data_IF_438307083018
#
_entry.id   IF_438307083018
#
_cell.length_a   1.000
_cell.length_b   1.000
_cell.length_c   1.000
_cell.angle_alpha   90.00
_cell.angle_beta   90.00
_cell.angle_gamma   90.00
#
_symmetry.space_group_name_H-M   'P 1'
#
loop_
_entity.id
_entity.type
_entity.pdbx_description
1 polymer ?
#
# COMPACT_ATOMS: atom_id res chain seq x y z
N UNK A 1 27.30 2.84 27.61
CA UNK A 1 26.18 3.48 26.52
C UNK A 1 25.81 4.69 27.00
N UNK A 2 25.97 5.71 26.75
CA UNK A 2 24.94 6.93 26.90
C UNK A 2 23.33 6.79 27.53
N UNK A 3 23.23 7.80 28.67
CA UNK A 3 21.11 7.74 28.58
C UNK A 3 20.62 7.80 27.54
N UNK A 4 21.30 8.83 26.64
CA UNK A 4 20.80 9.25 25.39
C UNK A 4 20.88 8.05 24.44
N UNK A 5 21.39 7.20 24.21
CA UNK A 5 21.30 5.63 23.29
C UNK A 5 20.49 5.01 24.01
N UNK A 6 20.05 5.02 25.39
CA UNK A 6 19.07 3.92 26.10
C UNK A 6 17.55 4.27 25.93
N UNK A 7 17.41 5.78 25.33
CA UNK A 7 16.29 6.69 25.72
C UNK A 7 16.01 5.64 23.94
N UNK A 8 16.85 6.37 23.04
CA UNK A 8 16.10 5.94 21.66
C UNK A 8 16.05 4.47 21.19
N UNK A 9 16.84 3.72 21.98
CA UNK A 9 16.81 2.23 22.09
C UNK A 9 15.23 2.33 22.36
N UNK A 10 14.71 2.65 23.60
CA UNK A 10 13.54 2.08 23.67
C UNK A 10 12.26 2.87 23.13
N UNK A 11 11.92 3.91 22.88
CA UNK A 11 11.35 4.67 21.39
C UNK A 11 11.53 4.02 20.40
N UNK A 12 12.37 3.63 19.38
CA UNK A 12 12.34 2.73 19.14
C UNK A 12 11.80 0.87 19.01
N UNK A 13 11.79 0.59 20.58
CA UNK A 13 11.30 -0.76 20.60
C UNK A 13 9.80 -0.40 21.00
N UNK A 14 9.58 0.52 21.51
CA UNK A 14 8.02 0.69 21.53
C UNK A 14 7.49 1.01 20.22
N UNK A 15 7.82 1.66 19.48
CA UNK A 15 7.21 2.31 17.58
C UNK A 15 7.25 0.53 17.24
N UNK A 16 8.27 -0.09 17.32
CA UNK A 16 8.04 -1.95 16.85
C UNK A 16 7.37 -2.45 17.83
N UNK A 17 7.05 -2.62 18.62
CA UNK A 17 5.92 -3.11 19.58
C UNK A 17 4.12 -2.68 19.09
N UNK A 18 4.22 -1.29 18.91
CA UNK A 18 3.03 -1.13 18.32
C UNK A 18 2.61 -1.16 17.30
N UNK A 19 3.44 -1.82 16.32
CA UNK A 19 4.06 -2.40 14.71
C UNK A 19 3.86 -3.91 14.65
N UNK A 20 2.67 -4.94 15.34
CA UNK A 20 3.64 -5.97 16.01
C UNK A 20 4.00 -7.07 15.10
N UNK A 21 4.94 -7.49 15.95
CA UNK A 21 5.98 -8.65 15.52
C UNK A 21 7.28 -8.27 14.39
N UNK A 22 8.21 -8.13 15.09
CA UNK A 22 9.48 -7.89 14.53
C UNK A 22 9.57 -8.77 13.13
N UNK A 23 9.19 -7.61 11.94
CA UNK A 23 9.35 -8.40 10.52
C UNK A 23 10.83 -8.20 10.30
N UNK A 24 11.43 -8.96 9.74
CA UNK A 24 12.75 -9.11 9.03
C UNK A 24 13.52 -8.14 7.99
N UNK A 25 12.16 -7.72 7.55
CA UNK A 25 11.74 -7.40 6.03
C UNK A 25 12.21 -6.08 6.41
N UNK A 26 11.48 -5.19 7.68
CA UNK A 26 11.65 -3.69 7.79
C UNK A 26 12.78 -2.76 7.54
N UNK A 27 13.66 -3.27 8.34
CA UNK A 27 14.97 -2.64 8.47
C UNK A 27 15.36 -2.83 7.32
N UNK A 28 15.71 -4.17 6.61
CA UNK A 28 16.42 -4.55 5.52
C UNK A 28 15.68 -3.71 3.91
N UNK A 29 14.47 -3.63 4.18
CA UNK A 29 13.85 -2.65 2.90
C UNK A 29 14.27 -1.18 3.02
N UNK A 30 14.32 -0.51 4.38
CA UNK A 30 14.83 0.79 4.91
C UNK A 30 15.89 0.63 3.93
N UNK A 31 17.21 -0.68 4.57
CA UNK A 31 18.34 -0.27 4.04
C UNK A 31 18.63 -0.04 2.99
N UNK A 32 18.02 -1.02 2.11
CA UNK A 32 17.86 -1.32 0.61
C UNK A 32 17.67 0.36 -0.20
N UNK A 33 16.18 0.36 0.86
CA UNK A 33 15.64 1.64 -0.10
C UNK A 33 16.99 2.49 0.17
N UNK A 34 17.09 3.31 1.19
CA UNK A 34 18.42 4.21 1.24
C UNK A 34 19.79 3.70 0.50
N UNK A 35 20.29 2.63 0.24
CA UNK A 35 21.72 2.51 -0.39
C UNK A 35 21.15 2.72 -1.88
N UNK A 36 19.68 2.19 -2.30
CA UNK A 36 19.15 2.77 -3.82
C UNK A 36 19.11 4.23 -3.59
N UNK A 37 19.32 5.17 -3.02
CA UNK A 37 19.30 7.10 -2.95
C UNK A 37 17.86 7.34 -2.85
N UNK A 38 16.70 6.25 -2.20
CA UNK A 38 15.53 6.53 -2.34
C UNK A 38 15.41 7.68 -1.05
N UNK A 39 14.47 9.03 -1.07
CA UNK A 39 14.52 9.89 -0.16
C UNK A 39 13.19 9.07 0.67
N UNK A 40 13.80 8.60 1.88
CA UNK A 40 12.64 8.48 2.78
C UNK A 40 12.61 8.98 4.23
N UNK A 41 11.59 9.06 4.88
CA UNK A 41 11.34 9.66 5.86
C UNK A 41 11.37 8.37 7.20
N UNK A 42 13.01 8.07 7.70
CA UNK A 42 12.76 6.64 8.53
C UNK A 42 11.86 6.35 9.82
N UNK A 43 11.80 7.67 9.78
CA UNK A 43 10.81 7.88 11.44
C UNK A 43 9.33 7.82 11.10
N UNK A 44 8.59 8.23 9.71
CA UNK A 44 7.51 8.55 9.71
C UNK A 44 6.66 7.14 8.91
N UNK A 45 7.92 6.40 8.59
CA UNK A 45 7.04 5.59 7.38
C UNK A 45 6.59 4.35 8.33
N UNK A 46 5.26 4.18 8.03
CA UNK A 46 3.74 3.56 8.69
C UNK A 46 4.41 2.01 8.15
N UNK A 47 4.26 1.70 6.69
CA UNK A 47 4.32 0.44 6.02
C UNK A 47 5.40 0.47 4.92
N UNK A 48 6.24 -0.04 4.62
CA UNK A 48 7.32 -0.66 4.03
C UNK A 48 6.97 -2.01 3.05
N UNK A 49 6.87 -2.48 1.69
CA UNK A 49 7.18 -3.97 1.42
C UNK A 49 7.57 -3.65 0.12
N UNK A 50 8.14 -5.23 -0.33
CA UNK A 50 8.60 -5.59 -1.36
C UNK A 50 7.71 -6.21 -2.46
N UNK A 51 7.25 -5.65 -3.61
CA UNK A 51 6.41 -6.41 -4.54
C UNK A 51 7.43 -7.39 -5.38
N UNK A 52 6.34 -8.36 -6.10
CA UNK A 52 7.30 -9.17 -6.88
C UNK A 52 7.68 -8.27 -8.37
N UNK A 53 9.04 -8.55 -9.12
CA UNK A 53 9.44 -8.28 -10.41
C UNK A 53 8.13 -8.60 -11.42
N UNK A 54 7.48 -9.72 -11.35
CA UNK A 54 6.84 -10.31 -12.29
C UNK A 54 5.86 -9.04 -12.53
N UNK A 55 5.08 -8.68 -11.38
CA UNK A 55 3.90 -7.48 -11.17
C UNK A 55 4.12 -6.49 -12.64
N UNK A 56 2.85 -6.59 -13.23
CA UNK A 56 2.50 -5.56 -14.42
C UNK A 56 1.74 -4.71 -14.27
N UNK A 57 1.91 -3.43 -13.17
CA UNK A 57 1.03 -2.44 -13.02
C UNK A 57 1.42 -1.34 -13.69
N UNK A 58 0.57 -0.65 -14.63
CA UNK A 58 0.52 0.47 -15.11
C UNK A 58 0.95 1.88 -14.31
N UNK A 59 2.20 2.34 -14.68
CA UNK A 59 2.98 3.70 -13.94
C UNK A 59 3.48 2.96 -12.78
N UNK A 60 3.97 2.03 -12.25
CA UNK A 60 4.35 1.21 -10.67
C UNK A 60 6.24 0.85 -11.98
N UNK A 61 6.83 1.45 -11.26
CA UNK A 61 8.52 0.92 -11.25
C UNK A 61 9.46 0.59 -10.38
N UNK A 62 8.88 0.89 -9.28
CA UNK A 62 9.30 0.10 -8.45
C UNK A 62 9.44 -0.74 -7.46
N UNK A 63 10.31 -1.47 -7.05
CA UNK A 63 10.02 -2.88 -6.23
C UNK A 63 9.97 -2.91 -5.00
N UNK A 64 9.86 -1.39 -4.59
CA UNK A 64 9.97 -1.28 -2.88
C UNK A 64 9.01 0.01 -2.87
N UNK A 65 7.93 -0.77 -2.17
CA UNK A 65 7.19 0.59 -1.87
C UNK A 65 6.49 0.52 -0.18
N UNK A 66 6.43 2.32 -0.34
CA UNK A 66 6.44 2.61 1.08
C UNK A 66 5.16 3.77 1.16
N UNK A 67 4.57 3.42 2.72
CA UNK A 67 3.90 4.79 3.07
C UNK A 67 4.17 5.27 4.30
N UNK A 68 4.56 6.88 4.49
CA UNK A 68 4.84 7.42 5.38
C UNK A 68 3.97 7.98 5.99
N UNK A 69 3.83 8.82 7.02
CA UNK A 69 3.05 9.79 7.53
C UNK A 69 2.62 11.08 7.07
N UNK A 70 3.25 11.18 6.18
CA UNK A 70 3.15 12.52 4.67
C UNK A 70 2.57 13.96 5.56
N UNK A 71 1.50 14.16 4.34
CA UNK A 71 1.30 15.59 4.29
C UNK A 71 -0.23 15.76 3.64
N UNK A 72 -0.89 16.87 3.30
CA UNK A 72 -2.28 16.96 3.08
C UNK A 72 -2.15 16.74 1.81
N UNK A 73 -1.35 16.42 0.46
CA UNK A 73 -1.17 16.63 -0.53
C UNK A 73 -0.43 15.01 -0.40
N UNK A 74 0.16 13.96 -0.25
CA UNK A 74 0.84 13.07 -0.59
C UNK A 74 0.78 11.93 1.05
N UNK A 75 0.91 10.87 0.57
CA UNK A 75 1.03 9.60 1.68
C UNK A 75 -0.22 9.64 2.95
N UNK A 76 -0.45 8.96 4.00
CA UNK A 76 -0.77 8.52 4.23
C UNK A 76 -2.30 9.51 5.27
N UNK A 77 -1.70 11.09 5.11
CA UNK A 77 -2.52 12.16 5.69
C UNK A 77 -3.64 12.05 4.21
N UNK A 78 -2.88 12.40 3.46
CA UNK A 78 -3.99 12.30 2.05
C UNK A 78 -4.60 11.49 2.15
N UNK A 79 -4.50 10.04 2.32
CA UNK A 79 -5.47 9.43 2.26
C UNK A 79 -6.68 9.24 3.13
N UNK A 80 -6.62 9.91 4.09
CA UNK A 80 -7.30 10.06 5.20
C UNK A 80 -8.06 11.03 5.17
N UNK A 81 -8.40 11.88 3.73
CA UNK A 81 -9.03 12.81 3.48
C UNK A 81 -10.52 12.02 2.57
N UNK A 82 -10.23 10.25 2.34
CA UNK A 82 -10.65 9.64 1.73
C UNK A 82 -11.61 9.10 2.43
N UNK A 83 -11.44 8.87 3.48
CA UNK A 83 -11.91 8.15 4.50
C UNK A 83 -13.29 7.40 5.18
N UNK A 84 -13.93 8.69 5.07
CA UNK A 84 -15.15 8.15 4.67
C UNK A 84 -16.18 7.16 3.13
N UNK A 85 -15.02 7.29 2.25
CA UNK A 85 -15.38 7.04 1.03
C UNK A 85 -15.12 5.46 1.50
N UNK A 86 -13.99 5.18 1.87
CA UNK A 86 -13.52 3.37 2.58
C UNK A 86 -14.69 2.77 3.29
N UNK A 87 -14.82 3.80 4.28
CA UNK A 87 -15.94 3.81 4.69
C UNK A 87 -16.50 2.51 4.35
N UNK A 88 -17.16 3.65 3.19
CA UNK A 88 -18.76 2.64 2.77
C UNK A 88 -18.53 1.77 1.71
N UNK A 89 -17.24 1.39 1.70
CA UNK A 89 -16.99 0.34 0.89
C UNK A 89 -16.68 -1.21 2.40
N UNK A 90 -16.44 -0.63 3.30
CA UNK A 90 -16.28 -1.66 3.86
C UNK A 90 -15.08 -1.74 4.64
N UNK A 91 -13.80 -0.84 4.86
CA UNK A 91 -12.57 -0.12 4.99
C UNK A 91 -12.37 0.75 5.97
N UNK A 92 -11.91 0.62 7.23
CA UNK A 92 -11.23 1.14 8.33
C UNK A 92 -10.26 1.85 7.88
N UNK A 93 -9.78 3.06 8.61
CA UNK A 93 -8.85 4.00 8.50
C UNK A 93 -7.91 3.16 9.17
N UNK A 94 -7.67 2.53 9.75
CA UNK A 94 -6.39 1.68 10.54
C UNK A 94 -6.01 1.00 9.46
N UNK A 95 -6.79 -0.18 8.31
CA UNK A 95 -6.53 -0.86 7.01
C UNK A 95 -5.96 0.23 6.14
N UNK A 96 -5.86 1.26 6.13
CA UNK A 96 -5.74 2.08 4.78
C UNK A 96 -4.34 1.63 4.26
N UNK A 97 -3.15 1.86 5.06
CA UNK A 97 -1.53 1.22 4.28
C UNK A 97 -1.88 -0.55 4.33
N UNK A 98 -2.57 -1.20 5.13
CA UNK A 98 -2.82 -2.80 4.49
C UNK A 98 -3.00 -2.48 2.86
N UNK A 99 -4.20 -1.53 2.63
CA UNK A 99 -4.76 -2.06 1.48
C UNK A 99 -3.95 -1.76 0.62
N UNK A 100 -3.49 -0.56 0.70
CA UNK A 100 -1.95 0.03 -0.42
C UNK A 100 -1.01 -1.04 -0.72
N UNK A 101 -0.83 -2.01 0.27
CA UNK A 101 -0.13 -3.07 0.05
C UNK A 101 -0.28 -4.31 -0.66
N UNK A 102 -1.60 -4.85 -0.02
CA UNK A 102 -2.51 -5.86 -0.81
C UNK A 102 -2.65 -5.23 -1.93
N UNK A 103 -3.57 -4.14 -2.31
CA UNK A 103 -3.47 -3.88 -3.84
C UNK A 103 -2.37 -4.30 -4.94
N UNK A 104 -1.24 -3.65 -4.74
CA UNK A 104 0.02 -3.77 -5.38
C UNK A 104 0.83 -5.30 -5.07
N UNK A 105 0.30 -5.93 -4.25
CA UNK A 105 0.89 -7.09 -3.98
C UNK A 105 0.24 -8.36 -4.93
N UNK A 106 -1.49 -8.04 -4.79
CA UNK A 106 -2.19 -9.19 -5.15
C UNK A 106 -3.21 -8.83 -6.27
N UNK A 107 -3.38 -7.26 -6.03
CA UNK A 107 -4.45 -6.98 -7.10
C UNK A 107 -4.18 -6.99 -8.23
N UNK A 108 -5.61 -7.30 -8.61
CA UNK A 108 -5.69 -7.32 -10.58
C UNK A 108 -5.65 -5.78 -10.93
N UNK A 109 -4.71 -5.35 -11.91
CA UNK A 109 -4.75 -4.17 -12.68
C UNK A 109 -6.54 -4.19 -13.93
N UNK A 110 -6.91 -3.20 -13.94
CA UNK A 110 -7.97 -3.28 -14.53
C UNK A 110 -8.31 -1.55 -14.85
N UNK A 111 -7.85 -1.21 -15.96
CA UNK A 111 -8.12 0.14 -15.81
C UNK A 111 -7.70 1.43 -15.41
N UNK A 112 -7.94 3.05 -15.58
CA UNK A 112 -7.39 3.95 -14.86
C UNK A 112 -8.23 4.85 -14.91
N UNK A 113 -8.41 5.53 -13.78
CA UNK A 113 -8.91 6.94 -12.71
C UNK A 113 -7.56 8.33 -13.09
N UNK A 114 -8.94 9.26 -13.13
CA UNK A 114 -8.27 10.82 -13.46
C UNK A 114 -8.02 11.00 -14.49
N UNK A 115 -7.98 12.13 -14.77
CA UNK A 115 -7.45 13.12 -15.95
C UNK A 115 -6.22 13.50 -16.66
N UNK A 116 -5.45 12.30 -15.93
CA UNK A 116 -3.97 12.79 -16.08
C UNK A 116 -3.73 11.63 -17.53
N UNK A 117 -2.52 11.64 -17.90
CA UNK A 117 -2.62 10.59 -19.14
C UNK A 117 -0.69 10.59 -18.17
N UNK A 118 -0.19 8.53 -17.89
CA UNK A 118 -1.66 7.57 -17.66
C UNK A 118 -2.06 8.47 -16.41
N UNK A 119 -2.98 7.96 -16.00
CA UNK A 119 -3.97 7.94 -14.78
C UNK A 119 -3.34 7.27 -13.58
N UNK A 120 -4.41 6.67 -12.94
CA UNK A 120 -3.72 6.55 -11.68
C UNK A 120 -4.63 4.86 -12.61
N UNK A 121 -3.59 3.45 -12.18
CA UNK A 121 -4.23 2.17 -12.03
C UNK A 121 -5.32 1.95 -11.09
N UNK A 122 -6.29 1.57 -11.41
CA UNK A 122 -6.87 0.64 -10.63
C UNK A 122 -6.88 -0.76 -10.28
N UNK A 123 -6.73 -1.26 -9.62
CA UNK A 123 -6.63 -2.31 -8.54
C UNK A 123 -7.50 -3.09 -8.05
N UNK A 124 -8.29 -4.19 -8.50
CA UNK A 124 -9.19 -5.06 -7.66
C UNK A 124 -8.75 -6.07 -6.99
N UNK A 125 -9.35 -6.80 -6.33
CA UNK A 125 -9.06 -7.90 -5.42
C UNK A 125 -9.77 -8.25 -4.15
N UNK A 126 -9.79 -9.27 -3.49
CA UNK A 126 -10.41 -9.50 -2.21
C UNK A 126 -9.71 -9.23 -1.27
N UNK A 127 -10.03 -7.67 -0.10
CA UNK A 127 -9.30 -7.69 1.24
C UNK A 127 -10.39 -8.16 2.70
N UNK A 128 -9.53 -8.83 2.75
CA UNK A 128 -10.24 -9.83 3.52
C UNK A 128 -12.06 -10.41 3.37
N UNK A 129 -11.98 -10.88 2.77
CA UNK A 129 -13.01 -11.36 1.74
C UNK A 129 -13.63 -10.85 0.78
N UNK A 130 -13.72 -9.46 1.58
CA UNK A 130 -14.61 -8.49 0.58
C UNK A 130 -14.00 -8.18 -0.65
N UNK A 131 -14.92 -7.76 -1.42
CA UNK A 131 -14.39 -7.13 -2.43
C UNK A 131 -14.37 -5.48 -2.47
N UNK A 132 -13.03 -5.28 -3.61
CA UNK A 132 -12.52 -4.07 -3.03
C UNK A 132 -12.05 -3.82 -4.68
N UNK A 133 -12.06 -2.13 -4.88
CA UNK A 133 -11.42 -1.65 -6.23
C UNK A 133 -11.05 -0.60 -5.89
N UNK A 134 -9.14 -0.40 -6.10
CA UNK A 134 -8.78 1.11 -5.50
C UNK A 134 -8.13 1.63 -6.97
N UNK A 135 -8.18 2.92 -6.99
CA UNK A 135 -7.04 3.52 -7.52
C UNK A 135 -6.14 4.33 -6.84
N UNK A 136 -4.88 3.90 -7.05
CA UNK A 136 -3.61 4.07 -6.46
C UNK A 136 -2.63 5.15 -7.14
N UNK A 137 -1.64 6.00 -6.58
CA UNK A 137 -0.86 6.22 -7.25
C UNK A 137 0.73 6.33 -6.35
N UNK A 138 1.42 5.55 -7.32
CA UNK A 138 2.87 5.56 -6.46
C UNK A 138 3.50 6.80 -7.48
N UNK A 139 4.39 7.63 -6.51
CA UNK A 139 5.98 7.69 -6.95
C UNK A 139 6.66 6.81 -7.84
N UNK A 140 7.41 7.36 -8.51
CA UNK A 140 8.38 6.49 -9.59
C UNK A 140 9.55 6.38 -8.68
N UNK A 141 9.70 6.67 -7.00
CA UNK A 141 10.46 6.24 -5.78
C UNK A 141 9.79 5.24 -5.39
N UNK A 142 8.51 4.81 -5.97
CA UNK A 142 7.90 4.33 -4.70
C UNK A 142 7.04 4.25 -3.39
N UNK A 143 7.31 5.65 -2.97
CA UNK A 143 6.17 6.37 -2.20
C UNK A 143 5.24 6.35 -2.97
N UNK A 144 3.62 5.57 -1.88
CA UNK A 144 2.68 5.70 -1.91
C UNK A 144 2.20 7.32 -2.16
N UNK A 145 1.33 7.94 -3.06
CA UNK A 145 0.96 9.32 -2.73
C UNK A 145 -0.08 9.13 -2.03
N UNK A 146 -1.09 8.56 -3.20
CA UNK A 146 -2.82 8.72 -2.44
C UNK A 146 -3.37 7.28 -3.00
N UNK A 147 -4.59 6.95 -2.50
CA UNK A 147 -5.33 5.75 -2.80
C UNK A 147 -6.93 5.77 -2.44
N UNK A 148 -7.63 6.17 -3.44
CA UNK A 148 -8.87 6.34 -3.35
C UNK A 148 -9.49 4.67 -3.34
N UNK A 149 -11.07 4.68 -2.59
CA UNK A 149 -11.73 3.64 -3.64
C UNK A 149 -12.58 3.86 -4.88
N UNK A 150 -12.63 2.88 -5.68
CA UNK A 150 -13.61 2.44 -7.30
C UNK A 150 -15.09 1.68 -6.97
N UNK A 151 -15.84 2.14 -7.33
CA UNK A 151 -16.78 0.68 -7.83
C UNK A 151 -16.06 -0.42 -8.70
N UNK A 152 -16.83 -1.13 -7.42
CA UNK A 152 -15.42 -2.70 -7.63
C UNK A 152 -16.46 -3.75 -9.15
N UNK A 153 -17.52 -3.31 -9.42
CA UNK A 153 -18.71 -4.00 -10.78
C UNK A 153 -18.18 -2.96 -11.76
N UNK A 154 -18.05 -1.78 -11.84
CA UNK A 154 -17.24 -1.12 -12.82
C UNK A 154 -15.46 -1.31 -13.02
N UNK A 155 -14.88 -2.22 -12.35
CA UNK A 155 -13.67 -2.30 -12.18
C UNK A 155 -13.90 -3.58 -12.64
N UNK A 156 -14.83 -5.09 -13.23
CA UNK A 156 -14.91 -5.93 -13.29
C UNK A 156 -15.11 -6.06 -14.77
N UNK A 157 -16.29 -5.37 -14.91
CA UNK A 157 -16.50 -4.80 -16.44
C UNK A 157 -15.81 -4.35 -17.12
N UNK A 158 -14.74 -3.58 -16.73
CA UNK A 158 -13.88 -2.56 -17.34
C UNK A 158 -12.19 -3.59 -17.55
N UNK A 159 -11.84 -4.56 -16.75
CA UNK A 159 -11.04 -5.62 -16.85
C UNK A 159 -11.40 -6.82 -17.55
N UNK A 160 -12.79 -7.07 -18.07
CA UNK A 160 -13.43 -8.12 -17.86
C UNK A 160 -12.93 -9.44 -17.60
N UNK A 161 -13.24 -9.44 -16.48
CA UNK A 161 -12.82 -10.46 -15.35
C UNK A 161 -13.94 -10.85 -14.54
N UNK A 162 -14.22 -12.21 -14.40
CA UNK A 162 -15.26 -12.58 -13.06
C UNK A 162 -14.90 -11.97 -11.85
N UNK A 163 -15.59 -12.12 -10.57
CA UNK A 163 -15.68 -12.01 -9.28
C UNK A 163 -14.93 -13.09 -9.08
N UNK A 164 -15.39 -14.43 -9.09
CA UNK A 164 -14.76 -15.77 -8.66
C UNK A 164 -12.80 -15.85 -8.96
N UNK A 165 -12.89 -15.49 -10.27
CA UNK A 165 -11.32 -15.00 -10.97
C UNK A 165 -10.68 -14.15 -9.83
N UNK A 166 -11.38 -13.20 -9.70
CA UNK A 166 -10.25 -12.07 -8.33
C UNK A 166 -10.81 -12.54 -7.30
N UNK A 167 -11.39 -13.31 -6.53
CA UNK A 167 -11.64 -14.32 -4.77
C UNK A 167 -10.27 -15.20 -4.98
N UNK A 168 -10.84 -15.87 -6.40
CA UNK A 168 -9.37 -16.82 -6.22
C UNK A 168 -7.94 -16.91 -6.32
N UNK A 169 -7.67 -15.85 -7.43
CA UNK A 169 -6.29 -15.14 -7.44
C UNK A 169 -6.10 -13.95 -7.22
N UNK A 170 -6.87 -13.28 -6.43
CA UNK A 170 -6.37 -11.78 -6.03
C UNK A 170 -6.67 -12.20 -4.77
N UNK A 171 -6.54 -12.84 -3.86
CA UNK A 171 -7.21 -11.88 -2.32
C UNK A 171 -6.15 -12.45 -1.25
N UNK A 172 -6.20 -11.19 -0.36
CA UNK A 172 -5.56 -10.54 0.57
C UNK A 172 -6.55 -10.74 2.26
N UNK A 173 -5.65 -11.33 3.36
CA UNK A 173 -4.38 -12.18 3.42
C UNK A 173 -4.37 -13.53 2.07
N UNK A 174 -3.00 -13.82 1.76
CA UNK A 174 -2.83 -14.86 0.67
C UNK A 174 -3.49 -15.83 1.14
N UNK A 175 -3.96 -16.73 0.63
CA UNK A 175 -4.68 -18.04 1.16
C UNK A 175 -3.56 -19.00 1.23
N UNK A 176 -3.43 -19.98 2.74
CA UNK A 176 -2.21 -20.83 2.67
C UNK A 176 -3.27 -22.02 1.60
N UNK A 177 -2.35 -22.32 1.12
CA UNK A 177 -2.32 -23.51 -0.34
C UNK A 177 -2.67 -24.28 0.93
#
# INVERSE_FOLDING_TARGET
>A
MSQEQEELQVVAAEAQSRLGGANPDFNDLIAKALKNNVKITTEEVMRIWQISTSRNIPGLTHEILWIEQGTDRAGYKHMLKHKADFEKVGVSEDKLAEVAEAATTVGKPGGMQGNKSPGRPILGLFFHKKPLAVAISVGSNGFVVGMNPSNFDNFLEKAGIDQNEVEELHSWPIPSV
#
